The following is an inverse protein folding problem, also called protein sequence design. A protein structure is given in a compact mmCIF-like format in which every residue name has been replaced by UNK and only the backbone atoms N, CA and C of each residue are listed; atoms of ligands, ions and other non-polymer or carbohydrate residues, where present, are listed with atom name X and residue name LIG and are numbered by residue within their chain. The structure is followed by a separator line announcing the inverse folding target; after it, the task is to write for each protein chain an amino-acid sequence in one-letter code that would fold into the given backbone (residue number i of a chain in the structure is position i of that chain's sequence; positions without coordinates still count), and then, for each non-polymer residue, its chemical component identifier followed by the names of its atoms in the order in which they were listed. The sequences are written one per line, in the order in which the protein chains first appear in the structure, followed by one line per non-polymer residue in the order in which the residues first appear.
data_IF_409542007995
#
_entry.id   IF_409542007995
#
_cell.length_a   1.000
_cell.length_b   1.000
_cell.length_c   1.000
_cell.angle_alpha   90.00
_cell.angle_beta   90.00
_cell.angle_gamma   90.00
#
_symmetry.space_group_name_H-M   'P 1'
#
loop_
_entity.id
_entity.type
_entity.pdbx_description
1 polymer ?
#
# COMPACT_ATOMS: atom_id res chain seq x y z
N UNK A 1 17.68 -14.34 17.81
CA UNK A 1 16.89 -14.03 16.54
C UNK A 1 16.25 -15.24 15.83
N UNK A 2 15.79 -15.12 15.65
CA UNK A 2 15.03 -16.73 14.55
C UNK A 2 15.48 -16.74 13.90
N UNK A 3 16.60 -17.64 13.13
CA UNK A 3 16.75 -17.74 12.08
C UNK A 3 15.84 -18.09 11.05
N UNK A 4 15.30 -17.93 9.58
CA UNK A 4 14.85 -18.01 8.23
C UNK A 4 13.87 -16.47 7.96
N UNK A 5 14.24 -15.43 8.47
CA UNK A 5 13.81 -14.41 7.41
C UNK A 5 15.31 -14.43 6.13
N UNK A 6 15.34 -15.53 4.78
CA UNK A 6 15.77 -14.57 3.76
C UNK A 6 15.69 -13.55 4.08
N UNK A 7 16.43 -12.39 3.16
CA UNK A 7 16.63 -10.88 3.46
C UNK A 7 16.07 -10.75 1.98
N UNK A 8 14.92 -10.73 2.06
CA UNK A 8 13.83 -10.71 0.79
C UNK A 8 13.35 -8.77 1.24
N UNK A 9 14.01 -8.02 0.23
CA UNK A 9 14.22 -6.93 -0.18
C UNK A 9 13.08 -6.39 0.30
N UNK A 10 12.21 -6.29 0.94
CA UNK A 10 11.02 -5.63 1.57
C UNK A 10 10.96 -6.10 2.88
N UNK A 11 10.84 -4.50 3.72
CA UNK A 11 10.60 -3.84 5.32
C UNK A 11 8.99 -3.69 5.37
N UNK A 12 8.18 -4.44 6.03
CA UNK A 12 6.96 -3.68 6.44
C UNK A 12 7.60 -2.26 7.57
N UNK A 13 6.77 -1.18 7.15
CA UNK A 13 7.14 -0.28 7.88
C UNK A 13 5.82 0.19 8.91
N UNK A 14 4.64 0.05 8.03
CA UNK A 14 3.19 0.66 8.83
C UNK A 14 2.00 0.61 8.12
N UNK A 15 0.83 1.06 8.98
CA UNK A 15 -0.20 0.76 7.87
C UNK A 15 -0.92 2.06 8.31
N UNK A 16 -2.35 2.05 7.91
CA UNK A 16 -3.53 3.10 7.94
C UNK A 16 -4.63 2.44 7.04
N UNK A 17 -5.47 3.02 7.63
CA UNK A 17 -6.94 3.01 6.96
C UNK A 17 -8.07 4.50 6.75
N UNK A 18 -8.72 4.40 6.04
CA UNK A 18 -9.65 5.75 5.18
C UNK A 18 -10.99 4.75 5.25
N UNK A 19 -12.17 5.87 4.83
CA UNK A 19 -13.34 5.14 4.65
C UNK A 19 -13.60 4.27 3.43
N UNK A 20 -12.43 5.04 2.30
CA UNK A 20 -12.67 4.42 1.26
C UNK A 20 -11.34 2.77 1.00
N UNK A 21 -10.95 2.65 2.07
CA UNK A 21 -9.71 1.48 2.24
C UNK A 21 -8.55 1.35 3.13
N UNK A 22 -7.76 0.52 3.21
CA UNK A 22 -6.57 0.15 3.78
C UNK A 22 -5.68 0.36 2.98
N UNK A 23 -4.25 1.09 3.46
CA UNK A 23 -3.09 1.20 2.89
C UNK A 23 -1.56 0.55 4.37
N UNK A 24 -0.88 -0.71 3.20
CA UNK A 24 0.12 -1.23 4.31
C UNK A 24 1.53 -0.74 3.48
N UNK A 25 2.09 0.18 4.37
CA UNK A 25 3.55 0.94 3.96
C UNK A 25 4.58 -0.52 3.82
N UNK A 26 5.30 -0.64 3.09
CA UNK A 26 6.51 -1.87 3.28
C UNK A 26 7.70 -0.60 2.22
N UNK A 27 9.00 -0.57 2.85
CA UNK A 27 10.69 0.00 1.99
C UNK A 27 11.04 -1.24 1.42
N UNK A 28 11.56 -1.02 0.12
CA UNK A 28 12.42 -1.85 -0.59
C UNK A 28 13.64 -1.58 -0.32
N UNK A 29 14.77 -1.99 0.65
CA UNK A 29 15.85 -1.67 0.10
C UNK A 29 16.65 -2.27 -1.04
N UNK A 30 16.02 -2.87 -2.20
CA UNK A 30 16.84 -3.52 -3.43
C UNK A 30 16.69 -2.19 -3.98
N UNK A 31 15.27 -1.31 -3.87
CA UNK A 31 15.19 -0.58 -5.30
C UNK A 31 15.14 1.12 -4.21
N UNK A 32 15.29 0.95 -3.36
CA UNK A 32 15.39 2.25 -2.35
C UNK A 32 14.06 3.17 -2.23
N UNK A 33 13.41 2.06 -2.59
CA UNK A 33 11.80 2.77 -2.28
C UNK A 33 10.67 2.30 -1.45
N UNK A 34 9.42 3.02 -1.20
CA UNK A 34 8.45 3.12 -0.63
C UNK A 34 7.39 2.36 -1.40
N UNK A 35 6.44 1.30 -0.89
CA UNK A 35 5.63 0.65 -1.35
C UNK A 35 4.57 1.14 -0.24
N UNK A 36 2.99 1.32 -0.95
CA UNK A 36 2.10 1.34 -0.45
C UNK A 36 0.97 0.72 -1.13
N UNK A 37 0.75 -0.69 -0.56
CA UNK A 37 -0.35 -1.21 -1.28
C UNK A 37 -1.77 -1.27 -0.79
N UNK A 38 -2.55 -0.91 -1.15
CA UNK A 38 -4.02 -0.01 -1.20
C UNK A 38 -4.94 -1.46 -1.62
N UNK A 39 -5.65 -1.47 -0.50
CA UNK A 39 -6.38 -3.08 -0.18
C UNK A 39 -7.57 -2.11 0.15
N UNK A 40 -8.86 -2.62 -0.90
CA UNK A 40 -10.16 -2.43 -0.91
C UNK A 40 -11.31 -3.33 -0.48
N UNK A 41 -12.23 -3.46 -0.62
CA UNK A 41 -12.81 -4.08 -0.04
C UNK A 41 -13.53 -4.61 -1.96
N UNK A 42 -13.69 -5.58 -2.08
CA UNK A 42 -14.47 -6.24 -3.45
C UNK A 42 -15.65 -6.94 -3.07
N UNK A 43 -16.75 -6.74 -3.14
CA UNK A 43 -18.37 -7.23 -3.32
C UNK A 43 -18.21 -8.70 -4.04
N UNK A 44 -17.60 -8.57 -5.46
CA UNK A 44 -17.43 -9.45 -6.36
C UNK A 44 -16.33 -10.95 -5.99
N UNK A 45 -15.55 -10.47 -5.13
CA UNK A 45 -14.10 -11.40 -4.38
C UNK A 45 -14.99 -12.23 -3.13
N UNK A 46 -15.83 -11.36 -2.41
CA UNK A 46 -16.22 -11.55 -0.95
C UNK A 46 -14.93 -11.24 -0.52
N UNK A 47 -14.24 -10.31 -0.31
CA UNK A 47 -12.95 -9.99 0.49
C UNK A 47 -12.31 -8.85 -0.03
N UNK A 48 -10.98 -8.99 0.55
CA UNK A 48 -10.30 -7.68 0.19
C UNK A 48 -9.41 -8.22 -0.85
N UNK A 49 -9.24 -6.87 -1.31
CA UNK A 49 -7.62 -7.28 -2.53
C UNK A 49 -7.07 -6.04 -3.19
N UNK A 50 -5.73 -6.35 -3.70
CA UNK A 50 -5.45 -5.15 -3.46
C UNK A 50 -5.98 -4.50 -4.76
N UNK A 51 -6.27 -3.28 -5.07
CA UNK A 51 -6.87 -2.21 -5.95
C UNK A 51 -5.62 -1.27 -6.66
N UNK A 52 -4.78 -1.18 -5.80
CA UNK A 52 -3.78 -0.34 -6.64
C UNK A 52 -2.47 -0.63 -5.55
N UNK A 53 -1.27 0.06 -5.92
CA UNK A 53 -0.07 -0.36 -5.64
C UNK A 53 0.57 1.39 -5.77
N UNK A 54 0.99 2.22 -5.16
CA UNK A 54 1.94 3.47 -4.92
C UNK A 54 3.48 2.91 -4.83
N UNK A 55 4.48 2.77 -5.71
CA UNK A 55 5.89 3.26 -5.43
C UNK A 55 6.38 4.81 -5.50
N UNK A 56 7.17 5.33 -4.52
CA UNK A 56 7.89 6.28 -4.43
C UNK A 56 8.80 6.37 -3.48
N UNK A 57 9.99 7.34 -3.74
CA UNK A 57 11.23 7.55 -2.85
C UNK A 57 10.56 8.23 -1.45
N UNK A 58 9.43 9.00 -1.67
CA UNK A 58 8.94 9.98 -0.44
C UNK A 58 8.05 8.63 0.44
N UNK A 59 9.04 9.17 1.95
CA UNK A 59 8.14 8.63 3.40
C UNK A 59 6.84 9.61 3.16
N UNK A 60 5.42 8.87 3.64
CA UNK A 60 3.93 9.66 3.57
C UNK A 60 4.02 7.95 5.25
N UNK A 61 3.97 8.77 6.36
CA UNK A 61 3.80 8.13 7.57
C UNK A 61 2.98 9.05 8.36
N UNK A 62 2.11 9.68 8.17
CA UNK A 62 0.73 10.46 9.14
C UNK A 62 -0.22 9.78 8.42
N UNK A 63 -1.15 9.57 9.74
CA UNK A 63 -2.25 9.06 9.14
C UNK A 63 -2.84 10.06 8.17
N UNK A 64 -2.83 11.16 7.84
CA UNK A 64 -3.16 12.05 6.82
C UNK A 64 -2.82 11.75 6.14
N UNK A 65 -1.38 11.67 5.19
CA UNK A 65 -0.30 10.96 4.13
C UNK A 65 -1.09 9.59 3.97
N UNK A 66 -1.63 8.85 4.68
CA UNK A 66 -1.59 7.55 4.36
C UNK A 66 -3.30 7.70 4.04
N UNK A 67 -4.10 8.07 4.66
CA UNK A 67 -5.80 8.08 4.04
C UNK A 67 -5.06 9.21 2.08
N UNK A 68 -4.30 9.75 2.48
CA UNK A 68 -4.34 10.95 0.93
C UNK A 68 -3.69 9.54 -0.24
N UNK A 69 -2.91 8.77 0.09
CA UNK A 69 -2.54 7.42 -0.42
C UNK A 69 -3.57 7.01 -1.02
N UNK A 70 -4.46 6.50 -0.23
CA UNK A 70 -5.55 5.28 -0.47
C UNK A 70 -6.51 6.47 -1.49
N UNK A 71 -6.39 7.44 -1.11
CA UNK A 71 -7.78 8.42 -2.15
C UNK A 71 -6.84 8.82 -3.48
N UNK A 72 -5.65 8.88 -3.47
CA UNK A 72 -4.87 9.09 -4.93
C UNK A 72 -5.17 7.44 -5.70
N UNK A 73 -4.64 6.61 -5.22
CA UNK A 73 -4.53 5.38 -5.87
C UNK A 73 -5.86 4.83 -6.72
N UNK A 74 -7.20 5.24 -5.19
CA UNK A 74 -8.29 4.71 -6.14
C UNK A 74 -8.58 5.65 -7.08
N UNK A 75 -8.64 7.34 -6.86
CA UNK A 75 -8.80 8.37 -8.07
C UNK A 75 -8.17 7.91 -9.14
N UNK A 76 -6.86 7.74 -9.27
CA UNK A 76 -6.21 6.81 -10.35
C UNK A 76 -6.48 6.16 -11.22
N UNK A 77 -6.80 4.53 -10.39
CA UNK A 77 -7.19 3.59 -10.84
C UNK A 77 -8.45 3.77 -11.49
N UNK A 78 -9.70 4.47 -11.10
CA UNK A 78 -10.97 4.68 -12.12
C UNK A 78 -10.61 4.92 -13.28
N UNK A 79 -10.10 6.41 -13.51
CA UNK A 79 -9.33 6.56 -14.48
C UNK A 79 -9.51 6.09 -15.77
N UNK A 80 -9.05 4.63 -15.56
CA UNK A 80 -8.27 3.65 -16.49
C UNK A 80 -9.29 2.49 -16.51
N UNK A 81 -10.57 2.34 -15.54
CA UNK A 81 -11.10 1.10 -15.77
C UNK A 81 -12.18 1.66 -16.22
N UNK A 82 -12.65 1.39 -17.53
CA UNK A 82 -13.40 1.62 -18.93
C UNK A 82 -14.64 1.10 -18.57
#
# INVERSE_FOLDING_TARGET
MKEGQEKDGFQYISSGESEDGYVHKLYSTGVESYYYLVVGKSLKAKGYVIIGTFQTPEDYSSKADLKKTISFVITEGDKYLK
#
